data_IF_465461220585
#
_entry.id   IF_465461220585
#
_cell.length_a   1.000
_cell.length_b   1.000
_cell.length_c   1.000
_cell.angle_alpha   90.00
_cell.angle_beta   90.00
_cell.angle_gamma   90.00
#
_symmetry.space_group_name_H-M   'P 1'
#
loop_
_entity.id
_entity.type
_entity.pdbx_description
1 polymer ?
#
# COMPACT_ATOMS: atom_id res chain seq x y z
N UNK A 1 0.91 16.93 -19.19
CA UNK A 1 1.51 15.56 -18.24
C UNK A 1 0.64 15.39 -17.57
N UNK A 2 0.42 14.13 -17.65
CA UNK A 2 -0.66 13.16 -17.15
C UNK A 2 -0.48 13.39 -15.28
N UNK A 3 0.35 14.12 -14.56
CA UNK A 3 0.03 14.21 -12.95
C UNK A 3 -1.12 14.90 -12.65
N UNK A 4 -1.86 16.15 -13.29
CA UNK A 4 -2.61 17.08 -12.91
C UNK A 4 -4.08 15.98 -13.12
N UNK A 5 -4.11 15.47 -13.55
CA UNK A 5 -5.04 14.56 -14.72
C UNK A 5 -5.21 13.12 -13.36
N UNK A 6 -3.85 12.76 -12.76
CA UNK A 6 -3.76 11.83 -11.89
C UNK A 6 -4.10 11.72 -10.55
N UNK A 7 -3.99 13.31 -9.89
CA UNK A 7 -3.90 13.87 -8.93
C UNK A 7 -5.72 13.45 -8.34
N UNK A 8 -5.02 12.24 -7.02
CA UNK A 8 -6.49 12.55 -6.04
C UNK A 8 -6.28 12.84 -4.78
N UNK A 9 -7.75 13.68 -4.52
CA UNK A 9 -8.36 14.03 -3.09
C UNK A 9 -8.26 13.00 -1.99
N UNK A 10 -8.65 11.99 -2.60
CA UNK A 10 -8.37 10.45 -1.67
C UNK A 10 -7.58 9.54 -2.03
N UNK A 11 -6.58 8.69 -0.92
CA UNK A 11 -6.13 8.00 -0.79
C UNK A 11 -6.21 6.57 -2.00
N UNK A 12 -5.68 6.03 -2.95
CA UNK A 12 -6.28 5.19 -3.71
C UNK A 12 -5.14 4.10 -3.94
N UNK A 13 -5.79 2.66 -3.28
CA UNK A 13 -5.08 1.61 -3.39
C UNK A 13 -5.44 0.69 -4.67
N UNK A 14 -4.45 1.01 -5.84
CA UNK A 14 -4.38 -0.40 -6.96
C UNK A 14 -4.33 -1.51 -5.96
N UNK A 15 -5.31 -2.72 -6.52
CA UNK A 15 -4.61 -3.73 -5.71
C UNK A 15 -5.34 -4.95 -6.13
N UNK A 16 -4.49 -5.68 -6.50
CA UNK A 16 -5.04 -7.57 -6.83
C UNK A 16 -5.80 -8.14 -5.91
N UNK A 17 -6.99 -8.54 -5.97
CA UNK A 17 -7.95 -9.04 -5.41
C UNK A 17 -7.39 -10.18 -4.37
N UNK A 18 -7.36 -11.17 -5.30
CA UNK A 18 -5.83 -12.78 -4.57
C UNK A 18 -4.24 -12.18 -4.20
N UNK A 19 -4.21 -11.29 -4.71
CA UNK A 19 -2.69 -10.85 -4.28
C UNK A 19 -1.95 -10.90 -2.70
N UNK A 20 -1.34 -11.24 -2.70
CA UNK A 20 -1.63 -11.44 -0.85
C UNK A 20 -0.47 -10.35 -0.75
N UNK A 21 0.51 -9.11 -1.69
CA UNK A 21 1.18 -7.92 -1.19
C UNK A 21 0.18 -6.89 -1.33
N UNK A 22 -0.69 -6.76 -2.32
CA UNK A 22 -1.90 -6.02 -1.69
C UNK A 22 -3.21 -6.25 -0.65
N UNK A 23 -3.27 -7.53 0.15
CA UNK A 23 -3.75 -8.01 1.33
C UNK A 23 -3.18 -7.19 2.18
N UNK A 24 -1.52 -7.26 2.26
CA UNK A 24 -0.87 -6.46 3.17
C UNK A 24 -0.96 -5.16 3.50
N UNK A 25 -1.00 -4.58 2.24
CA UNK A 25 -1.35 -3.17 2.27
C UNK A 25 -2.95 -2.97 2.61
N UNK A 26 -3.64 -3.89 2.17
CA UNK A 26 -4.76 -3.07 2.89
C UNK A 26 -5.55 -3.28 4.24
N UNK A 27 -4.64 -4.26 4.91
CA UNK A 27 -4.35 -4.44 6.03
C UNK A 27 -3.75 -3.31 6.84
N UNK A 28 -3.19 -2.93 6.38
CA UNK A 28 -2.46 -2.10 7.38
C UNK A 28 -3.16 -0.53 7.37
N UNK A 29 -3.59 -0.04 5.93
CA UNK A 29 -4.67 1.11 5.62
C UNK A 29 -5.83 0.95 6.72
N UNK A 30 -6.61 -0.25 6.73
CA UNK A 30 -7.87 -0.51 7.79
C UNK A 30 -6.83 -0.49 9.17
N UNK A 31 -6.11 -0.83 9.67
CA UNK A 31 -5.38 -0.60 11.07
C UNK A 31 -5.03 1.27 11.34
N UNK A 32 -4.30 1.32 10.09
CA UNK A 32 -4.32 2.97 10.56
C UNK A 32 -5.80 3.89 10.42
N UNK A 33 -6.87 3.43 10.19
CA UNK A 33 -7.98 3.97 10.38
C UNK A 33 -8.13 4.79 9.11
N UNK A 34 -7.26 5.21 7.98
CA UNK A 34 -7.51 6.19 7.04
C UNK A 34 -8.37 6.42 6.34
N UNK A 35 -8.83 7.16 5.56
CA UNK A 35 -10.00 6.88 4.60
C UNK A 35 -9.09 6.73 2.77
N UNK A 36 -9.54 5.32 2.37
CA UNK A 36 -8.95 5.19 0.92
C UNK A 36 -10.04 4.70 0.22
N UNK A 37 -9.86 4.30 -1.23
CA UNK A 37 -10.20 3.67 -1.88
C UNK A 37 -9.91 2.85 -2.29
N UNK A 38 -10.24 1.77 -2.76
CA UNK A 38 -9.62 0.73 -3.22
C UNK A 38 -10.08 0.50 -5.02
N UNK A 39 -9.17 0.40 -5.96
CA UNK A 39 -9.22 0.27 -7.64
C UNK A 39 -9.19 -1.25 -7.52
N UNK A 40 -9.77 -2.69 -7.59
CA UNK A 40 -9.64 -3.53 -8.22
C UNK A 40 -8.74 -3.92 -9.77
N UNK A 41 -7.70 -4.75 -9.76
CA UNK A 41 -6.91 -4.61 -10.88
C UNK A 41 -7.07 -6.10 -11.08
N UNK A 42 -7.18 -6.15 -12.56
CA UNK A 42 -7.26 -7.23 -12.86
C UNK A 42 -5.43 -7.74 -13.85
N UNK A 43 -5.35 -9.15 -13.43
CA UNK A 43 -3.64 -9.57 -14.15
C UNK A 43 -3.91 -8.62 -15.56
N UNK A 44 -4.74 -9.33 -16.26
CA UNK A 44 -4.61 -9.37 -17.63
C UNK A 44 -5.51 -8.11 -18.37
N UNK A 45 -5.77 -7.25 -17.49
CA UNK A 45 -6.53 -5.46 -18.16
C UNK A 45 -6.21 -4.70 -16.76
N UNK A 46 -4.90 -4.21 -17.23
CA UNK A 46 -4.61 -3.25 -15.82
C UNK A 46 -5.52 -1.93 -16.77
N UNK A 47 -6.23 -0.90 -15.28
CA UNK A 47 -6.83 0.45 -16.07
C UNK A 47 -5.55 1.20 -16.40
N UNK A 48 -5.74 1.98 -17.45
CA UNK A 48 -4.99 3.12 -17.91
C UNK A 48 -4.08 3.88 -16.82
N UNK A 49 -4.93 4.12 -15.32
CA UNK A 49 -4.52 5.13 -14.55
C UNK A 49 -3.47 4.56 -14.00
N UNK A 50 -3.10 3.20 -13.88
CA UNK A 50 -2.43 2.46 -13.51
C UNK A 50 -0.81 2.22 -13.92
N UNK A 51 -1.08 2.17 -15.49
CA UNK A 51 -0.38 1.59 -16.53
C UNK A 51 0.51 3.27 -16.46
N UNK A 52 -0.14 4.39 -16.41
CA UNK A 52 0.24 5.80 -17.00
C UNK A 52 0.95 6.29 -15.02
N UNK A 53 0.77 5.57 -14.07
CA UNK A 53 1.14 5.83 -12.74
C UNK A 53 2.59 5.02 -12.22
N UNK A 54 2.81 3.97 -12.75
CA UNK A 54 3.56 3.08 -12.74
C UNK A 54 4.03 2.05 -13.74
N UNK A 55 5.04 2.16 -14.31
CA UNK A 55 5.83 1.38 -15.46
C UNK A 55 6.00 0.17 -15.32
N UNK A 56 5.85 -0.11 -14.11
CA UNK A 56 5.93 -1.88 -14.15
C UNK A 56 4.58 -2.33 -14.12
N UNK A 57 3.69 -1.82 -13.84
CA UNK A 57 2.45 -2.10 -13.57
C UNK A 57 1.31 -3.01 -12.65
N UNK A 58 2.42 -3.10 -11.39
CA UNK A 58 2.46 -4.38 -10.96
C UNK A 58 1.12 -3.54 -9.49
N UNK A 59 0.62 -4.40 -8.95
CA UNK A 59 -0.13 -4.06 -7.62
C UNK A 59 0.77 -4.86 -6.40
N UNK A 60 1.00 -4.49 -5.24
CA UNK A 60 -0.44 -2.99 -4.61
C UNK A 60 0.33 -1.51 -5.60
N UNK A 61 -0.54 -1.07 -5.99
CA UNK A 61 0.25 0.48 -6.43
C UNK A 61 -0.70 1.60 -5.49
N UNK A 62 0.03 2.76 -4.87
CA UNK A 62 -0.44 3.41 -3.62
C UNK A 62 -0.03 4.77 -4.21
N UNK A 63 -1.41 5.77 -4.79
CA UNK A 63 -1.45 6.84 -4.84
C UNK A 63 -2.03 7.63 -3.40
N UNK A 64 -1.24 8.58 -3.42
CA UNK A 64 -1.53 9.98 -2.20
C UNK A 64 -1.23 10.91 -2.86
N UNK A 65 -2.28 11.82 -3.41
CA UNK A 65 -2.23 12.93 -3.93
C UNK A 65 -1.39 12.94 -4.94
N UNK A 66 0.15 13.15 -5.09
CA UNK A 66 0.92 13.42 -6.64
C UNK A 66 1.77 12.53 -6.27
N UNK A 67 2.02 11.55 -5.29
CA UNK A 67 3.01 10.33 -4.84
C UNK A 67 2.22 9.29 -5.47
N UNK A 68 3.15 8.42 -5.95
CA UNK A 68 2.75 7.08 -6.41
C UNK A 68 3.79 6.10 -5.77
N UNK A 69 3.44 4.94 -4.98
CA UNK A 69 4.65 4.04 -4.42
C UNK A 69 3.94 3.06 -4.93
N UNK A 70 4.72 1.99 -5.48
CA UNK A 70 4.65 0.30 -5.47
C UNK A 70 5.92 -0.15 -4.67
N UNK A 71 5.46 -1.38 -4.31
CA UNK A 71 6.32 -2.35 -3.68
C UNK A 71 5.54 -2.50 -1.91
N UNK A 72 5.17 -3.45 -1.77
CA UNK A 72 4.51 -3.21 -0.51
C UNK A 72 5.31 -3.00 0.83
N UNK A 73 6.26 -3.53 0.50
CA UNK A 73 7.46 -2.88 2.35
C UNK A 73 7.71 -1.35 2.25
N UNK A 74 7.56 -0.85 0.84
CA UNK A 74 7.73 0.52 0.97
C UNK A 74 6.17 1.47 1.23
N UNK A 75 5.26 0.77 0.67
CA UNK A 75 4.08 1.47 0.80
C UNK A 75 3.70 1.58 2.25
N UNK A 76 4.02 0.11 2.71
CA UNK A 76 3.79 0.17 4.53
C UNK A 76 4.36 0.82 5.27
N UNK A 77 5.74 1.15 4.72
CA UNK A 77 6.83 2.27 5.76
C UNK A 77 6.32 3.43 5.70
N UNK A 78 5.73 3.93 4.22
CA UNK A 78 5.61 5.32 3.77
C UNK A 78 4.27 5.47 4.50
N UNK A 79 3.04 4.49 4.92
CA UNK A 79 2.03 4.60 5.69
C UNK A 79 2.12 4.60 7.09
N UNK A 80 3.07 4.36 7.65
CA UNK A 80 3.42 4.15 8.95
C UNK A 80 4.42 5.47 9.66
N UNK A 81 5.52 6.23 8.29
CA UNK A 81 5.66 7.44 8.93
C UNK A 81 4.50 8.48 8.83
N UNK A 82 3.91 8.40 7.52
CA UNK A 82 2.74 9.41 6.98
C UNK A 82 1.26 9.28 8.39
N UNK A 83 0.97 8.53 9.02
CA UNK A 83 0.31 7.98 10.08
C UNK A 83 1.27 7.31 11.41
N UNK A 84 1.41 7.93 11.55
CA UNK A 84 2.82 7.07 13.58
C UNK A 84 1.77 6.41 14.11
N UNK A 85 0.22 6.39 14.26
CA UNK A 85 -0.68 6.06 15.15
C UNK A 85 -2.01 5.20 14.43
N UNK A 86 -1.76 3.58 14.84
CA UNK A 86 -1.34 3.12 15.86
C UNK A 86 0.14 2.55 15.21
N UNK A 87 1.27 2.56 15.83
CA UNK A 87 2.74 1.93 15.22
C UNK A 87 2.58 0.54 14.60
N UNK A 88 3.32 0.80 13.35
CA UNK A 88 3.63 -0.92 12.73
C UNK A 88 4.64 -1.53 13.38
N UNK A 89 5.85 -0.48 13.31
CA UNK A 89 7.04 -0.55 14.11
C UNK A 89 7.60 -0.06 15.14
N UNK A 90 7.28 -0.53 16.41
CA UNK A 90 7.61 0.18 17.25
C UNK A 90 9.28 0.50 17.48
N UNK A 91 9.62 1.48 18.43
CA UNK A 91 11.11 2.36 18.22
C UNK A 91 11.64 1.52 19.29
N UNK A 92 10.86 0.48 20.23
CA UNK A 92 11.71 -0.26 21.49
C UNK A 92 12.37 -1.64 20.35
N UNK A 93 13.33 -1.82 20.69
CA UNK A 93 14.42 -3.15 20.19
C UNK A 93 13.72 -4.33 20.33
N UNK A 94 13.26 -4.29 21.82
CA UNK A 94 12.52 -5.85 22.13
C UNK A 94 10.71 -6.06 21.23
N UNK A 95 10.27 -4.82 21.29
CA UNK A 95 8.74 -4.94 20.12
C UNK A 95 9.62 -5.36 19.05
N UNK A 96 10.83 -4.62 18.46
CA UNK A 96 11.15 -4.98 16.83
C UNK A 96 10.88 -6.01 16.39
N UNK A 97 11.15 -7.23 17.61
CA UNK A 97 11.58 -8.80 17.39
C UNK A 97 9.87 -8.77 17.09
N UNK A 98 8.89 -8.51 18.03
CA UNK A 98 7.58 -9.18 17.44
C UNK A 98 7.05 -8.75 16.39
N UNK A 99 6.96 -7.24 15.94
CA UNK A 99 7.01 -6.66 15.29
C UNK A 99 7.76 -7.66 13.35
N UNK A 100 8.55 -7.56 13.62
CA UNK A 100 9.47 -8.13 12.52
C UNK A 100 8.61 -9.70 12.59
N UNK A 101 8.45 -10.26 13.46
CA UNK A 101 7.42 -11.70 13.05
C UNK A 101 6.18 -11.56 12.58
N UNK A 102 5.20 -10.84 13.21
CA UNK A 102 4.03 -10.02 12.50
C UNK A 102 4.34 -9.72 11.11
N UNK A 103 5.02 -8.71 10.94
CA UNK A 103 5.20 -8.99 9.11
C UNK A 103 5.81 -9.96 8.36
N UNK A 104 6.40 -10.40 8.86
CA UNK A 104 6.62 -12.21 8.56
C UNK A 104 5.51 -13.23 8.36
N UNK A 105 4.67 -13.15 9.59
CA UNK A 105 3.38 -13.50 9.22
C UNK A 105 2.44 -12.87 8.19
N UNK A 106 2.32 -11.48 8.02
CA UNK A 106 1.71 -11.14 6.96
C UNK A 106 2.39 -11.38 5.68
N UNK A 107 3.69 -11.75 5.42
CA UNK A 107 3.98 -12.06 4.33
C UNK A 107 4.49 -13.51 3.80
N UNK A 108 3.92 -14.42 4.43
CA UNK A 108 3.87 -15.95 4.60
C UNK A 108 2.67 -16.67 4.93
N UNK A 109 1.96 -15.85 5.70
CA UNK A 109 0.91 -16.70 6.09
C UNK A 109 -0.29 -16.34 5.58
N UNK A 110 -0.53 -15.33 4.24
CA UNK A 110 -1.71 -15.03 3.40
C UNK A 110 -1.37 -15.16 2.27
#
# INVERSE_FOLDING_TARGET
MAVAANTRSVMTLFSGPTDIYSHQVRIVLAEKGVSFEIEHVEKDNPPQDLIDLNPNQSVPTLVDRELTLWESRIIMEYLDERFPHPPLMPVYPVALGESRLYMHRIENDW
#
